data_IF_707302344150
#
_entry.id   IF_707302344150
#
_cell.length_a   1.000
_cell.length_b   1.000
_cell.length_c   1.000
_cell.angle_alpha   90.00
_cell.angle_beta   90.00
_cell.angle_gamma   90.00
#
_symmetry.space_group_name_H-M   'P 1'
#
loop_
_entity.id
_entity.type
_entity.pdbx_description
1 polymer ?
#
# COMPACT_ATOMS: atom_id res chain seq x y z
N UNK A 1 -6.26 14.42 3.62
CA UNK A 1 -7.15 13.90 3.11
C UNK A 1 -6.96 12.42 3.09
N UNK A 2 -8.10 11.48 3.92
CA UNK A 2 -8.17 10.42 3.49
C UNK A 2 -8.71 10.14 2.76
N UNK A 3 -8.65 8.92 1.78
CA UNK A 3 -9.87 8.02 0.39
C UNK A 3 -10.03 6.88 1.19
N UNK A 4 -11.47 6.66 0.90
CA UNK A 4 -11.98 5.50 1.03
C UNK A 4 -11.57 4.65 0.22
N UNK A 5 -11.25 3.24 0.40
CA UNK A 5 -10.74 2.17 -0.49
C UNK A 5 -11.77 0.89 -0.32
N UNK A 6 -12.25 0.59 -1.57
CA UNK A 6 -13.63 0.48 -1.71
C UNK A 6 -13.21 -0.78 -2.98
N UNK A 7 -13.96 -2.66 -2.79
CA UNK A 7 -13.42 -3.12 -4.13
C UNK A 7 -13.33 -2.40 -5.39
N UNK A 8 -14.56 -1.28 -5.10
CA UNK A 8 -15.22 -1.22 -7.10
C UNK A 8 -13.80 0.03 -7.04
N UNK A 9 -13.07 0.43 -6.55
CA UNK A 9 -11.99 1.45 -6.52
C UNK A 9 -10.62 0.50 -6.89
N UNK A 10 -10.56 -0.76 -6.62
CA UNK A 10 -9.60 -1.46 -6.89
C UNK A 10 -9.57 -2.25 -8.24
N UNK A 11 -11.06 -2.70 -8.76
CA UNK A 11 -11.68 -3.19 -9.68
C UNK A 11 -11.30 -1.74 -11.23
N UNK A 12 -11.39 -0.61 -10.55
CA UNK A 12 -11.03 0.61 -11.62
C UNK A 12 -9.59 0.58 -11.83
N UNK A 13 -8.67 -0.04 -11.08
CA UNK A 13 -7.33 0.06 -11.31
C UNK A 13 -7.18 -1.22 -11.89
N UNK A 14 -7.72 -1.80 -12.31
CA UNK A 14 -7.19 -3.34 -13.09
C UNK A 14 -6.69 -2.76 -14.43
N UNK A 15 -5.82 -3.80 -15.11
CA UNK A 15 -5.59 -3.88 -16.20
C UNK A 15 -6.99 -4.68 -16.66
N UNK A 16 -7.38 -4.35 -18.11
CA UNK A 16 -8.67 -5.03 -19.01
C UNK A 16 -8.52 -6.49 -18.92
N UNK A 17 -6.94 -7.16 -19.00
CA UNK A 17 -6.78 -8.57 -18.56
C UNK A 17 -7.14 -8.93 -17.44
N UNK A 18 -6.90 -8.18 -16.04
CA UNK A 18 -6.93 -8.44 -15.09
C UNK A 18 -8.53 -8.70 -14.50
N UNK A 19 -9.37 -7.67 -15.13
CA UNK A 19 -10.49 -7.46 -15.29
C UNK A 19 -10.91 -8.61 -16.12
N UNK A 20 -10.97 -8.99 -17.15
CA UNK A 20 -11.32 -10.49 -17.75
C UNK A 20 -11.19 -11.54 -16.93
N UNK A 21 -9.59 -11.80 -16.48
CA UNK A 21 -9.66 -13.30 -16.17
C UNK A 21 -10.32 -13.44 -14.22
N UNK A 22 -10.84 -11.92 -13.71
CA UNK A 22 -10.75 -11.69 -12.31
C UNK A 22 -12.65 -12.10 -12.86
N UNK A 23 -13.52 -11.87 -13.72
CA UNK A 23 -14.87 -11.84 -13.86
C UNK A 23 -15.32 -13.65 -14.53
N UNK A 24 -14.11 -13.71 -15.36
CA UNK A 24 -14.38 -15.41 -15.61
C UNK A 24 -14.06 -16.30 -14.18
N UNK A 25 -13.07 -15.82 -13.36
CA UNK A 25 -12.62 -16.42 -11.66
C UNK A 25 -13.84 -16.80 -11.30
N UNK A 26 -14.90 -15.40 -11.20
CA UNK A 26 -16.15 -15.57 -10.46
C UNK A 26 -17.22 -16.56 -11.18
N UNK A 27 -16.93 -16.61 -12.41
CA UNK A 27 -18.13 -17.68 -12.90
C UNK A 27 -17.77 -18.77 -12.54
N UNK A 28 -16.30 -19.51 -12.69
CA UNK A 28 -16.35 -20.66 -12.39
C UNK A 28 -15.99 -20.79 -10.96
N UNK A 29 -16.28 -20.08 -10.12
CA UNK A 29 -16.42 -19.83 -8.65
C UNK A 29 -17.17 -19.10 -7.86
N UNK A 30 -18.50 -19.23 -7.89
CA UNK A 30 -19.61 -18.35 -7.67
C UNK A 30 -19.68 -18.14 -6.11
N UNK A 31 -19.65 -19.02 -5.01
CA UNK A 31 -18.98 -18.73 -4.05
C UNK A 31 -18.00 -17.48 -3.58
N UNK A 32 -17.51 -17.20 -4.74
CA UNK A 32 -16.03 -16.27 -3.95
C UNK A 32 -17.05 -14.83 -4.25
N UNK A 33 -17.79 -14.57 -4.65
CA UNK A 33 -18.91 -13.11 -5.08
C UNK A 33 -18.45 -12.64 -4.09
N UNK A 34 -18.49 -11.20 -3.73
CA UNK A 34 -17.70 -10.46 -2.53
C UNK A 34 -16.85 -10.46 -2.07
N UNK A 35 -15.64 -11.56 -2.08
CA UNK A 35 -14.59 -11.95 -1.70
C UNK A 35 -12.96 -10.75 -2.04
N UNK A 36 -13.23 -9.91 -3.20
CA UNK A 36 -12.62 -9.11 -3.16
C UNK A 36 -12.67 -7.91 -2.12
N UNK A 37 -13.96 -7.65 -1.43
CA UNK A 37 -14.08 -6.67 -0.87
C UNK A 37 -13.94 -7.15 0.97
N UNK A 38 -14.04 -8.56 0.66
CA UNK A 38 -13.20 -9.24 2.30
C UNK A 38 -11.84 -8.94 2.14
N UNK A 39 -11.28 -8.91 1.18
CA UNK A 39 -9.57 -8.69 1.12
C UNK A 39 -9.33 -7.20 0.92
N UNK A 40 -10.24 -6.51 0.46
CA UNK A 40 -9.99 -4.94 0.73
C UNK A 40 -10.51 -4.61 2.11
N UNK A 41 -11.69 -4.91 3.26
CA UNK A 41 -11.29 -4.93 4.55
C UNK A 41 -10.83 -5.65 5.25
N UNK A 42 -9.97 -6.53 4.93
CA UNK A 42 -9.03 -7.18 5.90
C UNK A 42 -7.38 -5.88 5.18
N UNK A 43 -6.93 -5.95 4.27
CA UNK A 43 -6.09 -5.35 3.87
C UNK A 43 -5.77 -3.44 4.85
N UNK A 44 -7.18 -3.48 4.51
CA UNK A 44 -7.49 -1.50 5.31
C UNK A 44 -7.36 -1.74 6.95
N UNK A 45 -8.19 -3.02 7.38
CA UNK A 45 -8.17 -3.07 8.52
C UNK A 45 -6.40 -3.32 8.97
N UNK A 46 -5.87 -3.75 8.60
CA UNK A 46 -4.17 -3.85 8.50
C UNK A 46 -3.41 -2.70 8.75
N UNK A 47 -3.69 -1.91 7.82
CA UNK A 47 -2.61 -0.38 7.43
C UNK A 47 -3.84 0.73 8.69
N UNK A 48 -4.59 0.43 9.10
CA UNK A 48 -5.28 1.30 9.99
C UNK A 48 -5.09 1.08 11.23
N UNK A 49 -5.13 -0.53 11.63
CA UNK A 49 -4.17 -0.94 13.21
C UNK A 49 -2.79 -0.70 13.06
N UNK A 50 -1.89 -0.49 12.22
CA UNK A 50 -0.51 0.29 11.84
C UNK A 50 -0.53 1.37 12.42
N UNK A 51 -1.31 2.14 11.98
CA UNK A 51 -1.82 3.84 11.98
C UNK A 51 -2.24 4.01 13.18
N UNK A 52 -2.92 3.34 13.83
CA UNK A 52 -3.30 3.18 15.22
C UNK A 52 -2.43 3.41 15.97
N UNK A 53 -1.15 2.34 15.89
CA UNK A 53 -0.04 1.71 17.16
C UNK A 53 0.93 3.71 16.88
N UNK A 54 0.72 4.35 16.15
CA UNK A 54 1.61 5.37 16.02
C UNK A 54 0.50 6.68 16.93
N UNK A 55 1.17 7.33 17.72
CA UNK A 55 0.68 8.09 18.60
C UNK A 55 0.58 9.39 18.17
N UNK A 56 1.38 9.34 17.61
CA UNK A 56 0.91 11.15 16.12
C UNK A 56 0.19 11.20 15.42
N UNK A 57 -0.44 10.15 14.95
CA UNK A 57 -1.37 10.03 13.69
C UNK A 57 -2.95 10.31 14.17
N UNK A 58 -3.38 11.14 13.43
CA UNK A 58 -4.50 11.67 13.26
C UNK A 58 -5.54 10.63 12.55
N UNK A 59 -6.25 9.80 12.86
CA UNK A 59 -7.36 8.83 12.34
C UNK A 59 -8.01 9.37 12.12
N UNK A 60 -8.90 9.36 10.44
CA UNK A 60 -10.23 9.15 9.98
C UNK A 60 -11.18 8.81 10.64
N UNK A 61 -12.29 9.53 10.98
CA UNK A 61 -13.25 8.26 11.71
C UNK A 61 -14.20 7.44 10.56
N UNK A 62 -13.93 7.53 9.69
CA UNK A 62 -14.31 6.69 8.80
C UNK A 62 -13.43 4.87 8.49
N UNK A 63 -14.07 4.27 8.81
CA UNK A 63 -13.56 2.99 8.52
C UNK A 63 -12.41 2.66 7.60
N UNK A 64 -13.13 2.31 6.73
CA UNK A 64 -12.84 2.47 5.29
C UNK A 64 -11.84 3.07 4.58
N UNK A 65 -11.41 4.02 5.17
CA UNK A 65 -10.23 5.36 4.32
C UNK A 65 -8.78 5.00 4.79
N UNK A 66 -8.12 5.24 4.16
CA UNK A 66 -6.63 5.41 4.03
C UNK A 66 -6.07 6.56 3.85
N UNK A 67 -4.85 7.20 4.64
CA UNK A 67 -4.17 8.45 3.88
C UNK A 67 -3.79 7.83 2.34
N UNK A 68 -3.12 9.03 1.68
CA UNK A 68 -3.16 9.01 0.49
C UNK A 68 -1.42 7.98 0.09
N UNK A 69 -0.30 8.51 1.30
CA UNK A 69 0.40 7.65 1.22
C UNK A 69 0.53 5.87 1.27
N UNK A 70 -0.35 5.51 1.79
CA UNK A 70 -0.82 4.05 1.90
C UNK A 70 -1.55 3.32 0.64
N UNK A 71 -2.28 4.78 0.35
CA UNK A 71 -3.07 3.43 -1.38
C UNK A 71 -2.64 2.87 -2.03
N UNK A 72 -1.47 2.64 -2.48
CA UNK A 72 -0.43 2.15 -3.43
C UNK A 72 0.12 1.00 -2.92
N UNK A 73 0.36 0.74 -1.54
CA UNK A 73 0.91 0.03 -0.65
C UNK A 73 -0.58 -0.88 -0.58
N UNK A 74 -1.72 -0.59 0.06
CA UNK A 74 -2.60 -1.29 0.01
C UNK A 74 -3.24 -1.94 -1.07
N UNK A 75 -3.08 -1.64 -2.28
CA UNK A 75 -3.84 -1.62 -3.59
C UNK A 75 -2.79 -2.80 -4.14
N UNK A 76 -1.65 -3.15 -4.02
CA UNK A 76 -0.80 -3.62 -4.37
C UNK A 76 -0.55 -5.32 -3.35
N UNK A 77 -1.08 -4.78 -2.14
CA UNK A 77 -1.05 -6.19 -1.27
C UNK A 77 -2.60 -6.83 -1.61
N UNK A 78 -3.50 -5.86 -1.84
CA UNK A 78 -5.03 -6.37 -2.04
C UNK A 78 -4.77 -7.65 -3.61
N UNK A 79 -4.07 -6.83 -4.67
CA UNK A 79 -3.94 -7.19 -5.97
C UNK A 79 -3.38 -8.57 -5.90
N UNK A 80 -2.41 -8.37 -4.98
CA UNK A 80 -1.42 -9.77 -4.86
C UNK A 80 -2.15 -10.84 -3.92
N UNK A 81 -2.60 -10.44 -3.13
CA UNK A 81 -3.63 -11.46 -2.59
C UNK A 81 -5.02 -12.13 -3.84
N UNK A 82 -5.52 -11.38 -3.82
CA UNK A 82 -6.41 -11.66 -5.01
C UNK A 82 -6.08 -12.48 -6.31
N UNK A 83 -4.86 -12.35 -6.48
CA UNK A 83 -4.10 -13.53 -7.36
C UNK A 83 -3.58 -14.35 -7.37
N UNK A 84 -3.32 -14.65 -5.83
CA UNK A 84 -3.18 -15.57 -5.46
C UNK A 84 -4.05 -16.49 -4.67
N UNK A 85 -5.30 -16.03 -4.80
CA UNK A 85 -6.58 -17.06 -4.41
C UNK A 85 -6.95 -17.34 -6.49
N UNK A 86 -6.84 -16.46 -7.27
CA UNK A 86 -6.85 -16.91 -8.25
C UNK A 86 -5.82 -17.96 -9.11
N UNK A 87 -4.93 -18.36 -8.21
CA UNK A 87 -3.72 -19.50 -8.94
C UNK A 87 -3.14 -18.87 -10.08
N UNK A 88 -3.19 -17.13 -10.35
CA UNK A 88 -2.39 -16.64 -10.97
C UNK A 88 -1.07 -16.44 -10.76
N UNK A 89 0.14 -16.69 -12.13
CA UNK A 89 1.35 -16.31 -12.16
C UNK A 89 1.48 -15.14 -11.88
N UNK A 90 2.04 -14.73 -10.76
CA UNK A 90 3.10 -13.20 -10.80
C UNK A 90 4.02 -12.76 -11.01
N UNK A 91 4.22 -11.72 -11.57
CA UNK A 91 4.94 -11.29 -12.10
C UNK A 91 6.25 -10.85 -11.00
N UNK A 92 7.93 -10.82 -11.59
CA UNK A 92 8.78 -10.69 -11.07
C UNK A 92 8.28 -9.27 -10.28
N UNK A 93 8.06 -8.28 -11.03
CA UNK A 93 7.94 -7.07 -10.85
C UNK A 93 6.69 -6.75 -9.68
N UNK A 94 5.34 -7.84 -10.07
CA UNK A 94 4.16 -7.48 -8.75
C UNK A 94 4.67 -8.24 -7.63
N UNK A 95 5.55 -9.44 -7.65
CA UNK A 95 6.17 -10.02 -6.20
C UNK A 95 6.98 -8.82 -5.66
N UNK A 96 7.27 -8.16 -6.07
CA UNK A 96 8.82 -7.05 -6.00
C UNK A 96 7.75 -6.05 -5.12
N UNK A 97 6.58 -5.56 -5.86
CA UNK A 97 5.62 -4.43 -5.49
C UNK A 97 4.65 -4.93 -4.32
N UNK A 98 4.50 -6.11 -4.13
CA UNK A 98 3.76 -6.73 -3.09
C UNK A 98 4.59 -6.98 -1.58
N UNK A 99 5.85 -7.54 -1.54
CA UNK A 99 7.24 -7.53 -0.73
C UNK A 99 7.38 -5.76 -0.73
N UNK A 100 7.62 -4.76 -1.03
CA UNK A 100 7.53 -3.71 -0.96
C UNK A 100 6.91 -2.77 -0.34
N UNK A 101 5.40 -3.08 -0.47
CA UNK A 101 4.03 -2.93 0.44
C UNK A 101 3.95 -3.34 1.86
N UNK A 102 4.55 -4.88 1.86
CA UNK A 102 4.58 -5.13 3.12
C UNK A 102 5.36 -4.84 4.02
N UNK A 103 6.47 -4.76 3.20
CA UNK A 103 8.11 -3.74 4.22
C UNK A 103 7.25 -1.98 4.95
N UNK A 104 6.86 -1.80 4.09
CA UNK A 104 5.92 -0.58 4.10
C UNK A 104 5.14 -0.78 5.26
N UNK A 105 4.26 -1.63 5.38
CA UNK A 105 2.83 -1.89 6.02
C UNK A 105 4.15 -2.00 8.01
N UNK A 106 4.91 -2.85 7.40
CA UNK A 106 5.85 -3.14 8.87
C UNK A 106 6.65 -2.16 9.24
N UNK A 107 6.88 -1.19 8.61
CA UNK A 107 7.51 0.29 8.56
C UNK A 107 6.73 1.21 9.39
N UNK A 108 5.86 1.14 9.34
CA UNK A 108 4.47 1.65 9.77
C UNK A 108 4.17 1.13 11.25
N UNK A 109 4.34 0.00 11.38
CA UNK A 109 4.25 -0.47 12.39
C UNK A 109 5.64 -0.25 13.51
N UNK A 110 6.65 -0.27 13.24
CA UNK A 110 7.71 0.07 13.90
C UNK A 110 7.87 1.41 14.37
N UNK A 111 6.99 2.52 13.82
CA UNK A 111 6.92 4.13 13.81
C UNK A 111 8.71 4.33 12.78
N UNK A 112 8.46 3.71 11.87
CA UNK A 112 10.23 4.13 11.32
C UNK A 112 9.72 4.98 10.16
N UNK A 113 8.67 4.69 9.72
CA UNK A 113 7.73 5.83 8.58
C UNK A 113 6.49 6.57 9.19
N UNK A 114 6.82 8.47 9.30
CA UNK A 114 5.73 8.42 9.91
C UNK A 114 4.22 8.33 9.24
N UNK A 115 3.01 7.92 10.05
CA UNK A 115 1.92 8.10 9.51
C UNK A 115 1.55 9.20 9.06
N UNK A 116 0.66 9.32 7.76
CA UNK A 116 0.35 10.63 7.00
C UNK A 116 1.29 11.95 6.71
N UNK A 117 2.53 11.32 6.85
CA UNK A 117 3.33 12.46 6.02
C UNK A 117 3.07 12.16 4.51
N UNK A 118 2.45 12.99 3.91
CA UNK A 118 2.55 13.45 2.72
C UNK A 118 4.17 14.05 2.14
N UNK A 119 4.18 13.48 1.06
CA UNK A 119 5.31 13.46 0.15
C UNK A 119 6.43 13.49 0.99
N UNK A 120 7.58 12.94 1.61
CA UNK A 120 8.64 13.19 2.34
C UNK A 120 9.58 14.42 1.33
N UNK A 121 9.49 15.53 2.08
CA UNK A 121 9.92 16.85 1.19
C UNK A 121 11.23 17.18 2.49
N UNK A 122 12.25 15.65 2.17
CA UNK A 122 13.67 15.97 2.93
C UNK A 122 14.16 15.15 1.55
N UNK A 123 14.33 16.15 1.09
CA UNK A 123 15.60 16.12 -0.25
C UNK A 123 16.84 15.80 0.90
N UNK A 124 17.76 14.63 1.41
CA UNK A 124 19.14 14.79 1.26
C UNK A 124 20.05 15.63 0.95
N UNK A 125 19.69 16.59 2.27
CA UNK A 125 21.04 17.63 2.30
C UNK A 125 22.21 17.28 2.93
N UNK A 126 23.02 16.85 0.98
CA UNK A 126 24.44 16.83 1.55
C UNK A 126 24.96 18.11 2.00
N UNK A 127 25.66 17.88 3.18
CA UNK A 127 26.52 18.96 3.75
C UNK A 127 27.21 19.17 2.96
N UNK A 128 28.09 19.98 2.07
CA UNK A 128 29.38 19.82 0.86
C UNK A 128 30.27 19.42 1.83
N UNK A 129 31.31 18.97 1.70
CA UNK A 129 33.02 18.75 2.22
C UNK A 129 33.19 20.07 2.80
N UNK A 130 33.57 19.73 4.00
CA UNK A 130 33.99 21.14 4.82
C UNK A 130 35.18 21.43 3.73
N UNK A 131 34.95 23.22 3.61
CA UNK A 131 36.21 23.60 2.66
C UNK A 131 37.82 23.48 3.75
N UNK A 132 38.52 22.54 3.33
CA UNK A 132 40.14 22.45 3.80
C UNK A 132 40.45 24.09 3.92
N UNK A 133 40.72 24.10 5.38
CA UNK A 133 41.24 25.50 5.25
C UNK A 133 42.67 25.43 5.54
N UNK A 134 42.80 25.93 4.20
CA UNK A 134 44.62 26.45 4.05
C UNK A 134 45.03 26.81 4.92
N UNK A 135 46.43 26.01 5.53
CA UNK A 135 47.37 26.79 6.49
C UNK A 135 48.55 27.21 5.24
N UNK A 136 48.30 28.73 5.12
CA UNK A 136 49.78 29.48 4.97
C UNK A 136 50.70 29.14 5.55
N UNK A 137 51.96 28.78 5.27
CA UNK A 137 53.38 28.92 5.86
C UNK A 137 53.90 29.81 4.75
#
# INVERSE_FOLDING_TARGET
>A
MWNEVTASSILSAFSPSLTADYQQWLVDNPGKVGRLDEIVDMVVGEFRAALESNPETVMDTTAGTLPPSCLRHASNIIIFQLKGEMEQTLTEAENAAAIRADVFLRGIWMESIPAGSAAVTQTPSYAGPHEFQEFAQ
#
